data_IF_889851721101
#
_entry.id   IF_889851721101
#
_cell.length_a   1.000
_cell.length_b   1.000
_cell.length_c   1.000
_cell.angle_alpha   90.00
_cell.angle_beta   90.00
_cell.angle_gamma   90.00
#
_symmetry.space_group_name_H-M   'P 1'
#
loop_
_entity.id
_entity.type
_entity.pdbx_description
1 polymer ?
#
# COMPACT_ATOMS: atom_id res chain seq x y z
N UNK A 1 1.38 7.30 7.37
CA UNK A 1 0.87 6.71 5.62
C UNK A 1 2.29 7.65 5.09
N UNK A 2 3.14 7.21 4.68
CA UNK A 2 3.73 7.81 3.36
C UNK A 2 3.30 8.55 2.40
N UNK A 3 3.60 9.70 2.05
CA UNK A 3 2.71 10.16 1.03
C UNK A 3 2.74 9.58 -0.27
N UNK A 4 1.86 9.78 -1.17
CA UNK A 4 1.61 9.09 -2.48
C UNK A 4 2.55 10.00 -3.40
N UNK A 5 2.82 9.68 -4.32
CA UNK A 5 3.58 10.74 -5.34
C UNK A 5 2.59 11.19 -6.19
N UNK A 6 2.15 12.84 -6.79
CA UNK A 6 1.40 13.05 -7.32
C UNK A 6 2.47 13.91 -8.31
N UNK A 7 1.32 14.33 -9.10
CA UNK A 7 1.21 15.37 -10.42
C UNK A 7 2.32 14.58 -11.57
N UNK A 8 3.17 15.09 -12.32
CA UNK A 8 3.34 15.09 -13.75
C UNK A 8 4.93 15.53 -13.93
N UNK A 9 5.85 14.66 -14.73
CA UNK A 9 7.24 14.83 -14.96
C UNK A 9 7.34 15.29 -16.44
N UNK A 10 7.47 16.83 -16.82
CA UNK A 10 7.46 17.33 -18.09
C UNK A 10 9.26 17.30 -18.49
N UNK A 11 8.88 16.52 -19.94
CA UNK A 11 10.17 15.92 -20.40
C UNK A 11 10.76 17.75 -21.31
N UNK A 12 11.77 17.99 -21.54
CA UNK A 12 12.13 19.38 -22.54
C UNK A 12 12.05 18.54 -23.40
N UNK A 13 11.90 19.19 -24.82
CA UNK A 13 11.68 19.20 -25.98
C UNK A 13 12.94 18.26 -26.59
N UNK A 14 13.29 17.50 -27.99
CA UNK A 14 14.42 16.65 -28.14
C UNK A 14 14.92 17.93 -29.04
N UNK A 15 16.11 18.16 -29.12
CA UNK A 15 17.02 19.30 -29.68
C UNK A 15 16.88 19.01 -31.70
N UNK A 16 16.93 20.20 -32.07
CA UNK A 16 17.06 19.84 -33.19
C UNK A 16 18.05 19.27 -33.88
N UNK A 17 18.04 18.51 -35.51
CA UNK A 17 19.86 18.42 -35.61
C UNK A 17 20.05 19.01 -36.32
N UNK A 18 21.00 19.85 -36.33
CA UNK A 18 22.03 20.27 -37.26
C UNK A 18 22.28 19.92 -38.35
N UNK A 19 21.80 20.26 -39.30
CA UNK A 19 22.02 20.50 -40.69
C UNK A 19 23.46 20.35 -41.27
N UNK A 20 24.46 20.05 -41.09
CA UNK A 20 26.08 20.30 -41.76
C UNK A 20 25.62 20.94 -42.92
N UNK A 21 25.90 22.73 -42.69
CA UNK A 21 25.70 23.65 -44.05
C UNK A 21 26.79 22.72 -44.88
N UNK A 22 27.07 22.31 -46.01
CA UNK A 22 28.32 22.19 -46.80
C UNK A 22 28.65 22.93 -47.26
N UNK A 23 30.45 23.02 -46.62
CA UNK A 23 30.92 24.14 -47.13
C UNK A 23 31.01 24.67 -47.90
N UNK A 24 30.42 26.10 -48.75
CA UNK A 24 30.39 26.71 -49.57
C UNK A 24 31.65 26.39 -50.50
N UNK A 25 31.55 25.77 -51.64
CA UNK A 25 32.70 25.02 -52.26
C UNK A 25 33.69 26.35 -52.41
N UNK A 26 33.38 27.58 -52.71
CA UNK A 26 34.15 28.94 -52.67
C UNK A 26 34.97 28.99 -51.71
N UNK A 27 34.57 29.02 -50.42
CA UNK A 27 35.42 28.82 -49.38
C UNK A 27 36.72 28.01 -48.88
N UNK A 28 36.33 26.55 -49.87
CA UNK A 28 37.51 25.78 -50.35
C UNK A 28 38.61 26.51 -50.80
N UNK A 29 38.00 26.77 -52.12
CA UNK A 29 38.67 27.49 -53.34
C UNK A 29 39.19 28.38 -53.55
N UNK A 30 38.66 29.36 -52.95
CA UNK A 30 39.18 31.01 -52.44
C UNK A 30 40.71 31.15 -51.76
N UNK A 31 41.34 30.52 -50.82
CA UNK A 31 42.43 30.27 -50.64
C UNK A 31 43.44 29.74 -51.81
N UNK A 32 43.50 28.68 -52.40
CA UNK A 32 43.95 28.15 -53.60
C UNK A 32 43.95 29.38 -54.56
N UNK A 33 43.16 29.89 -55.12
CA UNK A 33 43.20 31.06 -55.78
C UNK A 33 43.83 31.75 -55.77
N UNK A 34 43.89 32.48 -54.37
CA UNK A 34 44.35 33.23 -53.49
C UNK A 34 45.80 33.64 -53.37
N UNK A 35 46.26 31.55 -53.73
CA UNK A 35 47.67 31.54 -53.49
C UNK A 35 48.54 31.40 -54.50
N UNK A 36 47.73 30.90 -55.42
CA UNK A 36 48.00 30.83 -56.98
C UNK A 36 48.28 32.70 -57.29
N UNK A 37 46.89 33.26 -57.20
CA UNK A 37 47.19 34.68 -57.37
C UNK A 37 48.47 35.50 -56.64
N UNK A 38 48.93 35.19 -55.46
CA UNK A 38 49.95 35.33 -55.15
C UNK A 38 50.96 35.10 -55.53
N UNK A 39 51.95 33.85 -55.73
CA UNK A 39 52.48 33.42 -56.55
C UNK A 39 52.79 33.45 -58.38
N UNK A 40 51.54 34.11 -58.59
CA UNK A 40 51.38 34.96 -59.96
C UNK A 40 52.35 36.42 -59.68
N UNK A 41 52.24 37.16 -58.73
CA UNK A 41 52.25 38.26 -58.57
C UNK A 41 53.65 38.06 -58.22
N UNK A 42 54.16 37.24 -57.14
CA UNK A 42 55.49 37.32 -57.20
C UNK A 42 56.39 36.79 -58.24
N UNK A 43 56.26 35.94 -58.86
CA UNK A 43 56.56 35.64 -60.11
C UNK A 43 56.46 36.65 -61.27
N UNK A 44 55.33 37.49 -62.05
CA UNK A 44 55.76 38.87 -62.19
C UNK A 44 56.48 39.50 -61.87
N UNK A 45 56.40 39.68 -60.84
CA UNK A 45 57.54 40.46 -60.19
C UNK A 45 59.19 39.91 -60.61
N UNK A 46 59.61 39.26 -60.09
CA UNK A 46 60.73 38.40 -60.52
C UNK A 46 61.13 38.57 -62.27
N UNK A 47 60.12 38.00 -63.12
CA UNK A 47 60.28 37.32 -64.58
C UNK A 47 60.36 39.45 -64.89
N UNK A 48 59.75 40.23 -64.15
CA UNK A 48 59.49 41.56 -64.91
C UNK A 48 61.00 42.65 -64.70
N UNK A 49 61.67 42.15 -64.07
CA UNK A 49 63.31 42.50 -63.47
C UNK A 49 63.81 42.94 -64.37
N UNK A 50 63.57 44.30 -65.04
CA UNK A 50 64.58 45.06 -65.87
C UNK A 50 64.78 46.21 -65.15
N UNK A 51 66.55 46.26 -64.81
CA UNK A 51 67.80 47.18 -64.32
C UNK A 51 67.59 48.52 -64.07
N UNK A 52 66.05 48.83 -63.23
CA UNK A 52 66.43 50.27 -63.05
C UNK A 52 64.98 50.32 -61.77
N UNK A 53 64.78 49.75 -60.56
CA UNK A 53 64.10 49.94 -59.79
C UNK A 53 64.11 50.26 -58.14
N UNK A 54 63.42 50.98 -58.15
CA UNK A 54 63.75 51.98 -56.56
C UNK A 54 62.26 50.92 -56.38
N UNK A 55 62.50 50.10 -54.95
CA UNK A 55 61.44 49.61 -54.35
C UNK A 55 60.57 50.62 -53.42
N UNK A 56 59.55 50.81 -53.99
CA UNK A 56 59.03 51.51 -52.80
C UNK A 56 57.88 50.78 -52.12
N UNK A 57 58.01 50.74 -50.67
CA UNK A 57 57.71 50.32 -49.47
C UNK A 57 56.14 50.05 -49.77
N UNK A 58 55.33 50.63 -50.33
CA UNK A 58 53.71 50.78 -50.67
C UNK A 58 53.68 48.94 -51.25
N UNK A 59 54.60 48.59 -52.67
CA UNK A 59 54.32 48.00 -53.14
C UNK A 59 54.26 46.26 -52.81
N UNK A 60 55.42 46.18 -51.13
CA UNK A 60 55.26 45.04 -50.73
C UNK A 60 54.45 45.27 -49.39
N UNK A 61 53.50 46.00 -49.32
CA UNK A 61 52.26 45.75 -47.97
C UNK A 61 50.97 45.16 -48.65
N UNK A 62 51.19 45.01 -50.33
CA UNK A 62 50.03 44.49 -50.50
C UNK A 62 49.99 42.64 -50.36
N UNK A 63 51.04 42.00 -50.28
CA UNK A 63 50.46 40.71 -50.35
C UNK A 63 50.59 40.42 -48.64
N UNK A 64 51.08 41.30 -47.75
CA UNK A 64 50.94 41.47 -46.33
C UNK A 64 49.42 41.59 -45.40
N UNK A 65 48.85 42.82 -46.27
CA UNK A 65 47.51 43.05 -46.09
C UNK A 65 46.51 42.33 -46.44
N UNK A 66 47.00 41.38 -47.86
CA UNK A 66 46.02 40.54 -48.37
C UNK A 66 46.03 38.98 -47.59
N UNK A 67 47.23 38.78 -46.71
CA UNK A 67 46.99 37.78 -45.41
C UNK A 67 46.27 37.87 -44.37
N UNK A 68 46.73 39.35 -44.01
CA UNK A 68 46.12 39.55 -42.84
C UNK A 68 44.35 39.59 -42.96
N UNK A 69 44.09 39.87 -44.22
CA UNK A 69 42.34 39.83 -44.58
C UNK A 69 41.98 38.40 -44.64
N UNK A 70 42.96 37.55 -44.98
CA UNK A 70 42.99 36.30 -44.78
C UNK A 70 42.71 35.71 -43.40
N UNK A 71 43.45 36.06 -42.81
CA UNK A 71 43.41 35.67 -41.11
C UNK A 71 42.09 36.12 -40.40
N UNK A 72 41.37 37.27 -40.99
CA UNK A 72 40.25 38.13 -40.33
C UNK A 72 39.28 37.20 -40.83
N UNK A 73 39.20 36.50 -42.47
CA UNK A 73 37.86 36.10 -43.05
C UNK A 73 38.14 34.45 -42.72
N UNK A 74 38.81 33.72 -42.15
CA UNK A 74 38.97 32.56 -41.31
C UNK A 74 39.60 32.41 -40.31
N UNK A 75 38.84 34.05 -39.43
CA UNK A 75 39.18 33.81 -38.11
C UNK A 75 37.80 32.69 -37.49
N UNK A 76 37.77 32.43 -36.65
CA UNK A 76 36.29 31.27 -36.50
C UNK A 76 35.07 32.05 -36.33
N UNK A 77 34.46 31.82 -36.72
CA UNK A 77 33.03 32.13 -37.06
C UNK A 77 32.18 31.56 -35.74
N UNK A 78 32.45 32.20 -34.91
CA UNK A 78 31.46 32.66 -33.52
C UNK A 78 30.11 32.32 -33.50
N UNK A 79 29.61 31.63 -34.55
CA UNK A 79 28.04 31.43 -34.21
C UNK A 79 27.66 29.94 -34.67
N UNK A 80 28.55 28.95 -34.63
CA UNK A 80 27.33 28.33 -34.48
C UNK A 80 27.49 27.02 -32.90
N UNK A 81 26.53 27.25 -32.58
CA UNK A 81 26.52 26.27 -31.25
C UNK A 81 26.72 24.74 -31.45
N UNK A 82 28.04 24.26 -30.65
CA UNK A 82 28.49 22.87 -30.85
C UNK A 82 27.16 22.11 -30.45
N UNK A 83 27.39 21.54 -31.71
CA UNK A 83 25.95 20.30 -31.15
C UNK A 83 26.60 19.16 -29.72
N UNK A 84 27.68 19.21 -29.93
CA UNK A 84 27.93 17.91 -28.75
C UNK A 84 27.67 18.47 -26.98
N UNK A 85 28.63 20.20 -27.44
CA UNK A 85 27.47 20.42 -26.14
C UNK A 85 25.82 20.41 -25.94
N UNK A 86 25.38 21.08 -26.77
CA UNK A 86 24.02 20.77 -27.00
C UNK A 86 23.53 19.40 -26.31
N UNK A 87 23.76 18.96 -27.05
CA UNK A 87 23.50 16.94 -26.68
C UNK A 87 23.68 16.75 -25.54
N UNK A 88 24.90 17.38 -24.81
CA UNK A 88 25.33 16.81 -23.74
C UNK A 88 25.26 17.48 -22.45
N UNK A 89 24.36 18.83 -22.83
CA UNK A 89 23.16 19.49 -21.60
C UNK A 89 21.95 18.60 -21.68
N UNK A 90 21.60 18.11 -23.07
CA UNK A 90 20.19 17.18 -22.71
C UNK A 90 20.52 16.03 -22.32
N UNK A 91 21.33 15.49 -22.02
CA UNK A 91 21.70 14.26 -21.31
C UNK A 91 22.09 14.65 -20.09
N UNK A 92 22.31 15.69 -20.00
CA UNK A 92 22.04 16.00 -18.42
C UNK A 92 20.68 16.36 -17.78
N UNK A 93 19.98 16.75 -18.47
CA UNK A 93 18.90 17.08 -18.22
C UNK A 93 18.04 15.65 -18.43
N UNK A 94 18.07 14.69 -18.72
CA UNK A 94 17.74 13.47 -19.11
C UNK A 94 18.25 12.82 -18.11
N UNK A 95 19.03 13.09 -17.49
CA UNK A 95 19.80 11.98 -16.13
C UNK A 95 18.58 12.31 -14.69
N UNK A 96 18.78 13.94 -14.94
CA UNK A 96 18.05 14.14 -13.54
C UNK A 96 16.14 14.39 -13.60
N UNK A 97 15.84 13.60 -14.70
CA UNK A 97 14.29 13.55 -15.11
C UNK A 97 14.57 11.85 -14.62
N UNK A 98 15.42 11.13 -15.26
CA UNK A 98 15.32 10.12 -14.41
C UNK A 98 15.46 9.79 -12.78
N UNK A 99 16.43 10.28 -12.52
CA UNK A 99 16.42 10.43 -11.24
C UNK A 99 14.89 10.77 -10.34
N UNK A 100 14.45 11.76 -10.71
CA UNK A 100 13.30 12.55 -10.09
C UNK A 100 12.07 11.17 -10.66
N UNK A 101 12.23 10.58 -11.78
CA UNK A 101 11.28 9.49 -11.64
C UNK A 101 11.49 8.10 -10.86
N UNK A 102 12.87 7.72 -10.83
CA UNK A 102 13.22 7.02 -9.75
C UNK A 102 12.49 7.47 -8.04
N UNK A 103 12.96 8.36 -7.58
CA UNK A 103 12.76 8.63 -6.38
C UNK A 103 10.74 8.96 -6.37
N UNK A 104 10.39 9.17 -7.10
CA UNK A 104 8.71 8.79 -7.40
C UNK A 104 9.07 7.68 -7.16
N UNK A 105 9.35 6.86 -7.82
CA UNK A 105 8.96 5.32 -7.86
C UNK A 105 8.71 4.73 -6.70
N UNK A 106 9.79 5.12 -5.80
CA UNK A 106 10.33 4.72 -4.22
C UNK A 106 9.29 5.01 -3.54
N UNK A 107 8.93 6.33 -3.58
CA UNK A 107 7.76 7.09 -3.19
C UNK A 107 6.50 6.21 -3.46
N UNK A 108 6.42 6.28 -4.64
CA UNK A 108 4.86 5.13 -4.62
C UNK A 108 4.94 3.77 -4.09
N UNK A 109 6.59 2.79 -4.59
CA UNK A 109 6.43 1.54 -3.82
C UNK A 109 6.36 1.56 -2.38
N UNK A 110 6.75 2.67 -1.41
CA UNK A 110 6.87 2.94 -0.27
C UNK A 110 5.43 3.20 0.27
N UNK A 111 4.78 3.90 -0.68
CA UNK A 111 3.60 4.19 0.03
C UNK A 111 2.05 2.40 -0.33
N UNK A 112 2.33 2.32 -1.38
CA UNK A 112 1.83 0.72 -1.65
C UNK A 112 1.91 0.00 -0.88
N UNK A 113 3.34 -0.02 -0.47
CA UNK A 113 4.10 -1.23 0.70
C UNK A 113 3.69 -1.27 2.14
N UNK A 114 3.11 0.16 2.08
CA UNK A 114 2.61 0.36 3.35
C UNK A 114 0.89 -0.11 3.73
N UNK A 115 0.59 0.54 2.48
CA UNK A 115 -1.29 0.32 2.81
C UNK A 115 -1.34 -1.06 2.50
N UNK A 116 -0.16 -2.24 1.82
CA UNK A 116 -0.43 -3.43 1.37
C UNK A 116 0.97 -4.20 1.56
N UNK A 117 1.54 -4.35 2.67
CA UNK A 117 2.29 -5.26 3.22
C UNK A 117 2.49 -6.25 2.83
N UNK A 118 3.73 -7.13 2.61
CA UNK A 118 4.05 -8.48 1.91
C UNK A 118 3.89 -9.87 3.18
N UNK A 119 2.95 -10.71 3.02
CA UNK A 119 3.00 -11.84 3.98
C UNK A 119 3.69 -11.82 5.09
N UNK A 120 4.91 -11.80 4.67
CA UNK A 120 6.04 -11.82 6.02
C UNK A 120 6.09 -10.69 6.94
N UNK A 121 5.52 -9.71 6.82
CA UNK A 121 6.03 -8.47 7.74
C UNK A 121 4.30 -8.59 8.23
N UNK A 122 3.35 -9.19 8.54
CA UNK A 122 1.68 -9.22 8.91
C UNK A 122 2.04 -9.97 10.50
N UNK A 123 3.05 -10.74 10.55
CA UNK A 123 3.06 -11.12 12.04
C UNK A 123 3.63 -9.89 12.97
N UNK A 124 4.57 -9.28 12.75
CA UNK A 124 4.96 -8.48 13.39
C UNK A 124 3.59 -7.09 13.34
N UNK A 125 2.13 -7.27 12.75
CA UNK A 125 0.75 -5.76 13.21
C UNK A 125 0.05 -6.64 13.81
N UNK A 126 -0.13 -7.64 14.55
CA UNK A 126 -1.03 -8.69 15.61
C UNK A 126 -0.39 -7.85 16.91
N UNK A 127 0.72 -7.01 17.14
CA UNK A 127 1.35 -6.60 18.30
C UNK A 127 1.30 -4.82 18.34
N UNK A 128 0.70 -4.03 17.37
CA UNK A 128 0.93 -2.70 17.10
C UNK A 128 -0.42 -2.24 16.60
N UNK A 129 -0.62 -0.99 16.18
CA UNK A 129 -1.49 -0.28 16.47
C UNK A 129 -2.15 -0.29 14.32
N UNK A 130 -1.30 -1.12 13.74
CA UNK A 130 -1.98 -1.39 12.47
C UNK A 130 -2.70 -2.79 12.70
N UNK A 131 -2.79 -3.57 13.23
CA UNK A 131 -3.90 -4.62 13.10
C UNK A 131 -5.12 -3.61 13.39
N UNK A 132 -6.37 -4.27 12.35
CA UNK A 132 -7.63 -3.56 12.37
C UNK A 132 -7.37 -2.09 11.62
N UNK A 133 -6.32 -1.36 11.28
CA UNK A 133 -6.58 -0.06 11.10
C UNK A 133 -7.50 0.18 9.87
N UNK A 134 -8.50 -0.66 8.79
CA UNK A 134 -9.35 -0.80 8.42
C UNK A 134 -10.60 -0.75 8.71
N UNK A 135 -11.59 0.15 8.53
CA UNK A 135 -12.93 0.14 8.80
C UNK A 135 -13.86 -0.34 7.61
N UNK A 136 -15.41 -0.47 7.73
CA UNK A 136 -16.13 -0.92 6.72
C UNK A 136 -15.94 0.11 5.74
N UNK A 137 -16.16 1.57 5.92
CA UNK A 137 -16.71 2.33 5.57
C UNK A 137 -15.37 3.15 4.51
N UNK A 138 -14.79 2.58 4.44
CA UNK A 138 -12.44 3.19 4.34
C UNK A 138 -12.75 2.45 2.58
N UNK A 139 -12.40 3.22 2.03
CA UNK A 139 -12.78 2.96 0.51
C UNK A 139 -11.84 1.59 0.00
N UNK A 140 -10.44 0.98 0.74
CA UNK A 140 -10.06 0.45 0.89
C UNK A 140 -10.35 -0.43 1.88
N UNK A 141 -11.59 -0.92 2.24
CA UNK A 141 -12.24 -1.84 2.72
C UNK A 141 -11.89 -3.38 1.91
N UNK A 142 -12.05 -4.43 2.23
CA UNK A 142 -12.03 -5.65 1.20
C UNK A 142 -10.67 -5.29 0.29
N UNK A 143 -9.85 -4.33 0.18
CA UNK A 143 -8.68 -4.60 -0.32
C UNK A 143 -7.67 -5.70 -0.42
N UNK A 144 -7.22 -6.51 -1.04
CA UNK A 144 -6.33 -7.11 -0.51
C UNK A 144 -5.07 -7.56 -1.74
N UNK A 145 -3.75 -7.82 -1.22
CA UNK A 145 -2.96 -8.03 -2.06
C UNK A 145 -2.83 -9.55 -2.35
N UNK A 146 -2.62 -9.95 -3.81
CA UNK A 146 -2.18 -11.33 -3.70
C UNK A 146 -0.95 -11.47 -4.55
N UNK A 147 -0.24 -10.38 -4.74
CA UNK A 147 1.27 -10.51 -5.23
C UNK A 147 2.37 -9.96 -5.68
N UNK A 148 3.00 -9.84 -6.36
CA UNK A 148 3.71 -8.46 -6.82
C UNK A 148 3.93 -8.96 -8.22
N UNK A 149 3.73 -7.89 -9.34
CA UNK A 149 3.87 -7.32 -10.52
C UNK A 149 4.47 -6.30 -10.58
N UNK A 150 4.02 -5.93 -12.20
CA UNK A 150 4.41 -4.41 -12.78
C UNK A 150 3.22 -3.63 -12.78
N UNK A 151 3.40 -2.35 -12.44
CA UNK A 151 2.65 -1.36 -12.51
C UNK A 151 3.14 0.01 -13.39
N UNK A 152 2.42 0.71 -13.98
CA UNK A 152 3.02 2.46 -14.30
C UNK A 152 3.53 3.33 -12.90
N UNK A 153 4.28 3.70 -13.44
CA UNK A 153 4.24 5.15 -12.77
C UNK A 153 3.42 5.99 -12.53
N UNK A 154 3.05 5.96 -11.37
CA UNK A 154 1.90 7.42 -11.08
C UNK A 154 2.36 8.73 -11.10
N UNK A 155 3.59 8.96 -11.24
CA UNK A 155 3.91 10.60 -12.60
C UNK A 155 4.22 10.34 -13.76
N UNK A 156 2.97 10.40 -14.36
CA UNK A 156 3.19 10.56 -15.97
C UNK A 156 4.46 11.42 -16.48
N UNK A 157 5.35 10.61 -17.21
CA UNK A 157 6.37 11.61 -17.50
C UNK A 157 5.38 11.84 -19.23
N UNK A 158 5.26 13.51 -19.39
CA UNK A 158 4.77 14.10 -20.87
C UNK A 158 5.62 14.66 -21.67
N UNK A 159 5.72 13.92 -22.43
CA UNK A 159 6.25 14.53 -23.89
C UNK A 159 6.00 15.49 -24.70
N UNK A 160 6.86 16.82 -24.88
CA UNK A 160 5.94 17.35 -25.98
C UNK A 160 5.71 16.89 -27.41
N UNK A 161 4.83 17.72 -27.83
CA UNK A 161 4.61 17.10 -29.19
C UNK A 161 5.97 17.54 -29.92
N UNK A 162 6.17 16.41 -30.47
CA UNK A 162 7.72 16.19 -31.30
C UNK A 162 7.73 16.80 -33.13
N UNK A 163 8.74 17.72 -33.26
CA UNK A 163 9.08 18.41 -34.43
C UNK A 163 8.74 16.91 -35.35
N UNK A 164 8.86 17.09 -36.62
CA UNK A 164 8.83 15.92 -37.69
C UNK A 164 10.45 15.02 -37.43
N UNK A 165 10.43 14.07 -37.20
CA UNK A 165 10.92 12.80 -36.86
C UNK A 165 12.40 12.59 -36.97
N UNK A 166 12.45 13.31 -38.34
CA UNK A 166 13.71 13.71 -39.24
C UNK A 166 14.69 14.65 -38.64
N UNK A 167 13.69 15.68 -38.58
CA UNK A 167 14.30 17.14 -38.07
C UNK A 167 15.50 16.88 -36.36
N UNK A 168 14.83 15.52 -35.79
CA UNK A 168 15.53 15.80 -34.44
C UNK A 168 16.82 15.16 -34.12
N UNK A 169 17.17 15.28 -33.04
CA UNK A 169 19.05 14.73 -32.97
C UNK A 169 18.58 13.40 -32.80
N UNK A 170 19.15 12.50 -33.38
CA UNK A 170 18.70 10.92 -33.19
C UNK A 170 19.45 10.49 -31.92
N UNK A 171 20.81 10.97 -31.25
CA UNK A 171 20.59 10.57 -30.31
C UNK A 171 20.45 10.98 -28.87
N UNK A 172 19.74 12.50 -28.82
CA UNK A 172 18.80 12.54 -27.92
C UNK A 172 17.63 11.78 -27.97
N UNK A 173 16.73 12.00 -29.43
CA UNK A 173 15.74 11.53 -29.21
C UNK A 173 15.94 9.85 -29.17
N UNK A 174 16.48 8.84 -29.15
CA UNK A 174 16.69 7.58 -29.23
C UNK A 174 16.73 7.40 -27.05
N UNK A 175 17.72 8.24 -26.87
CA UNK A 175 18.13 8.06 -25.08
C UNK A 175 16.52 9.12 -24.67
N UNK A 176 15.97 9.70 -24.70
CA UNK A 176 14.92 9.86 -24.07
C UNK A 176 13.90 8.70 -23.95
N UNK A 177 13.39 8.25 -25.28
CA UNK A 177 12.36 6.60 -25.62
C UNK A 177 12.90 5.69 -24.45
N UNK A 178 14.50 5.52 -24.43
CA UNK A 178 14.98 4.30 -23.76
C UNK A 178 14.82 4.84 -22.15
N UNK A 179 15.19 6.16 -21.78
CA UNK A 179 14.94 6.55 -20.45
C UNK A 179 13.22 6.48 -20.03
N UNK A 180 12.61 6.94 -20.99
CA UNK A 180 10.99 6.84 -20.14
C UNK A 180 10.53 5.46 -20.00
N UNK A 181 10.78 4.52 -21.29
CA UNK A 181 10.70 3.56 -21.29
C UNK A 181 11.16 1.99 -19.75
N UNK A 182 12.51 2.90 -19.17
CA UNK A 182 13.29 2.47 -18.19
C UNK A 182 12.58 2.61 -16.82
N UNK A 183 12.10 3.92 -17.07
CA UNK A 183 11.18 4.15 -15.71
C UNK A 183 10.04 4.47 -15.61
N UNK A 184 9.11 3.77 -16.71
CA UNK A 184 7.38 4.46 -16.80
C UNK A 184 7.01 3.15 -16.35
N UNK A 185 7.15 2.30 -15.91
CA UNK A 185 6.94 1.14 -15.41
C UNK A 185 7.93 0.54 -14.20
N UNK A 186 7.07 0.41 -13.07
CA UNK A 186 7.68 -0.31 -11.91
C UNK A 186 7.61 -1.85 -11.56
N UNK A 187 8.36 -2.58 -11.60
CA UNK A 187 8.50 -4.49 -10.53
C UNK A 187 8.00 -4.03 -9.52
N UNK A 188 8.05 -5.39 -9.23
CA UNK A 188 7.57 -5.59 -7.54
C UNK A 188 6.88 -4.96 -7.11
N UNK A 189 5.70 -4.62 -8.18
CA UNK A 189 4.70 -3.46 -7.03
C UNK A 189 3.90 -4.80 -6.22
N UNK A 190 2.85 -4.26 -5.53
CA UNK A 190 1.59 -4.96 -5.10
C UNK A 190 0.83 -4.93 -5.98
N UNK A 191 0.32 -6.24 -6.25
CA UNK A 191 -1.04 -6.31 -6.61
C UNK A 191 -2.03 -6.42 -6.18
N UNK A 192 -3.31 -5.81 -6.02
CA UNK A 192 -4.24 -5.60 -5.23
C UNK A 192 -5.39 -5.91 -5.79
N UNK A 193 -6.06 -6.88 -5.46
CA UNK A 193 -7.74 -6.49 -5.80
C UNK A 193 -8.96 -6.23 -5.43
N UNK A 194 -9.54 -5.92 -5.40
CA UNK A 194 -10.60 -5.05 -4.23
C UNK A 194 -12.08 -6.79 -4.11
N UNK A 195 -11.53 -7.29 -3.34
CA UNK A 195 -12.56 -8.21 -2.81
C UNK A 195 -14.18 -8.35 -2.80
N UNK A 196 -14.79 -7.35 -2.52
CA UNK A 196 -15.92 -6.56 -2.45
C UNK A 196 -16.75 -6.69 -3.87
N UNK A 197 -15.69 -6.81 -5.23
CA UNK A 197 -16.51 -6.15 -6.47
C UNK A 197 -16.48 -7.57 -6.99
N UNK A 198 -16.35 -8.80 -6.24
CA UNK A 198 -16.54 -10.17 -6.68
C UNK A 198 -17.23 -10.92 -6.08
N UNK A 199 -18.44 -11.63 -6.23
CA UNK A 199 -18.99 -12.43 -5.47
C UNK A 199 -18.31 -13.95 -5.00
N UNK A 200 -17.77 -14.06 -6.10
CA UNK A 200 -16.69 -15.52 -5.94
C UNK A 200 -15.46 -14.96 -6.78
N UNK A 201 -14.31 -15.42 -5.90
CA UNK A 201 -12.93 -15.53 -6.35
C UNK A 201 -12.53 -17.23 -6.42
N UNK A 202 -12.35 -17.42 -7.52
CA UNK A 202 -11.62 -18.75 -7.92
C UNK A 202 -10.38 -18.87 -8.08
N UNK A 203 -9.63 -19.56 -7.18
CA UNK A 203 -8.10 -19.85 -7.22
C UNK A 203 -7.63 -21.42 -7.65
N UNK A 204 -7.01 -21.30 -9.26
CA UNK A 204 -6.52 -22.56 -8.99
C UNK A 204 -5.15 -23.02 -9.68
N UNK A 205 -4.64 -24.20 -9.58
CA UNK A 205 -3.17 -24.46 -9.86
C UNK A 205 -2.70 -24.90 -8.60
N UNK A 206 -1.13 -25.03 -8.81
CA UNK A 206 -0.13 -25.60 -7.54
C UNK A 206 -0.15 -24.46 -7.02
N UNK A 207 -0.04 -24.26 -5.09
CA UNK A 207 -0.43 -22.74 -4.87
C UNK A 207 -1.62 -22.41 -4.73
N UNK A 208 -2.71 -22.74 -4.45
CA UNK A 208 -3.80 -22.24 -4.66
C UNK A 208 -4.05 -21.91 -3.18
N UNK A 209 -4.23 -22.82 -2.34
CA UNK A 209 -4.13 -23.48 -0.99
C UNK A 209 -3.53 -21.95 -0.01
N UNK A 210 -2.45 -21.60 -0.60
CA UNK A 210 -1.03 -20.92 -0.28
C UNK A 210 -1.26 -19.77 -0.46
N UNK A 211 -2.09 -19.03 -1.58
CA UNK A 211 -2.32 -17.73 -2.06
C UNK A 211 -3.48 -17.45 -1.26
N UNK A 212 -4.78 -18.49 -1.20
CA UNK A 212 -5.53 -18.46 -0.20
C UNK A 212 -5.19 -17.96 1.47
N UNK A 213 -4.51 -18.68 1.69
CA UNK A 213 -4.30 -18.46 2.80
C UNK A 213 -3.33 -16.87 3.36
N UNK A 214 -2.57 -16.88 2.34
CA UNK A 214 -1.77 -15.51 2.62
C UNK A 214 -3.21 -14.06 2.74
N UNK A 215 -4.10 -14.19 0.93
CA UNK A 215 -5.57 -13.36 1.50
C UNK A 215 -5.91 -13.47 2.73
N UNK A 216 -6.61 -14.25 3.19
CA UNK A 216 -7.64 -14.37 4.39
C UNK A 216 -6.88 -14.25 5.70
N UNK A 217 -5.35 -14.26 5.36
CA UNK A 217 -4.57 -13.51 7.07
C UNK A 217 -4.43 -12.39 6.59
N UNK A 218 -3.80 -11.56 5.26
CA UNK A 218 -4.00 -10.04 4.88
C UNK A 218 -5.35 -9.59 5.10
N UNK A 219 -6.76 -10.24 5.40
CA UNK A 219 -7.81 -9.25 5.63
C UNK A 219 -8.14 -9.11 6.80
N UNK A 220 -7.81 -10.82 7.26
CA UNK A 220 -7.70 -10.38 8.57
C UNK A 220 -6.69 -9.68 9.82
N UNK A 221 -5.86 -9.49 9.18
CA UNK A 221 -4.51 -8.52 9.63
C UNK A 221 -5.38 -6.73 9.58
N UNK A 222 -6.51 -6.91 8.13
CA UNK A 222 -6.32 -5.52 8.00
C UNK A 222 -7.90 -4.73 8.62
N UNK A 223 -8.54 -5.78 8.97
CA UNK A 223 -10.20 -5.49 9.05
C UNK A 223 -9.92 -6.09 10.87
N UNK A 224 -11.05 -5.44 11.63
CA UNK A 224 -11.51 -6.15 12.89
C UNK A 224 -12.29 -7.49 12.42
N UNK A 225 -12.95 -8.14 13.27
CA UNK A 225 -14.15 -9.14 13.53
C UNK A 225 -15.42 -8.59 13.36
N UNK A 226 -15.66 -7.27 13.88
CA UNK A 226 -17.09 -6.48 13.15
C UNK A 226 -16.89 -6.02 11.71
N UNK A 227 -16.17 -6.06 11.13
CA UNK A 227 -15.60 -5.70 9.73
C UNK A 227 -15.90 -7.15 8.72
N UNK A 228 -15.05 -7.63 9.55
CA UNK A 228 -14.97 -9.05 8.39
C UNK A 228 -15.31 -10.31 9.48
N UNK A 229 -16.21 -10.95 9.10
CA UNK A 229 -16.98 -12.44 9.04
C UNK A 229 -15.99 -13.76 8.52
N UNK A 230 -15.47 -14.35 8.63
CA UNK A 230 -15.00 -15.76 7.89
C UNK A 230 -15.79 -17.01 8.47
N UNK A 231 -16.01 -17.80 7.23
CA UNK A 231 -16.90 -18.93 7.29
C UNK A 231 -15.56 -19.99 6.53
N UNK A 232 -15.99 -21.23 6.73
CA UNK A 232 -15.39 -22.25 6.02
C UNK A 232 -15.85 -23.01 6.26
N UNK A 233 -15.69 -24.14 4.54
CA UNK A 233 -16.70 -25.55 4.03
C UNK A 233 -15.02 -26.14 3.59
N UNK A 234 -14.66 -26.76 4.43
CA UNK A 234 -13.30 -27.92 3.28
C UNK A 234 -12.84 -28.38 4.67
N UNK A 235 -11.73 -28.94 4.47
CA UNK A 235 -10.25 -29.33 5.41
C UNK A 235 -8.96 -28.54 5.27
N UNK A 236 -8.46 -28.71 6.19
CA UNK A 236 -7.32 -27.44 5.98
C UNK A 236 -6.88 -26.27 6.39
N UNK A 237 -8.14 -25.93 7.04
CA UNK A 237 -8.50 -24.36 7.32
C UNK A 237 -9.17 -24.69 9.07
N UNK A 238 -8.48 -25.64 9.81
CA UNK A 238 -8.80 -25.71 11.34
C UNK A 238 -8.36 -24.22 11.91
N UNK A 239 -7.00 -23.85 11.33
CA UNK A 239 -6.31 -22.65 12.28
C UNK A 239 -7.57 -21.22 12.08
N UNK A 240 -8.21 -21.47 10.97
CA UNK A 240 -9.27 -19.99 11.65
C UNK A 240 -10.20 -20.05 12.58
N UNK A 241 -10.43 -21.38 13.13
CA UNK A 241 -10.86 -21.33 14.42
C UNK A 241 -10.48 -20.42 15.51
N UNK A 242 -9.04 -19.98 15.31
CA UNK A 242 -8.48 -19.22 16.00
C UNK A 242 -8.56 -17.97 15.97
N UNK A 243 -8.49 -17.55 14.63
CA UNK A 243 -9.49 -15.63 14.49
C UNK A 243 -10.06 -15.44 15.03
N UNK A 244 -10.43 -13.99 15.49
CA UNK A 244 -12.14 -13.56 16.11
C UNK A 244 -12.65 -13.61 15.19
N UNK A 245 -12.73 -13.27 14.00
CA UNK A 245 -13.29 -13.22 13.14
C UNK A 245 -14.00 -14.41 12.57
N UNK A 246 -13.85 -15.36 13.12
CA UNK A 246 -14.74 -16.67 12.92
C UNK A 246 -15.61 -17.14 14.30
N UNK A 247 -15.51 -16.41 15.38
CA UNK A 247 -16.48 -16.24 16.31
C UNK A 247 -17.80 -16.13 16.43
N UNK A 248 -18.32 -14.84 15.74
CA UNK A 248 -19.53 -13.95 15.00
C UNK A 248 -19.67 -13.89 13.57
N UNK A 249 -19.25 -14.74 12.55
CA UNK A 249 -18.92 -14.10 11.18
C UNK A 249 -20.36 -13.75 10.99
N UNK A 250 -21.92 -13.91 11.21
CA UNK A 250 -22.92 -13.14 11.17
C UNK A 250 -22.96 -12.23 11.46
N UNK A 251 -22.18 -11.27 12.75
CA UNK A 251 -22.43 -9.87 12.79
C UNK A 251 -21.16 -9.10 12.09
N UNK A 252 -20.66 -9.22 11.15
CA UNK A 252 -19.83 -8.49 10.27
C UNK A 252 -20.47 -7.73 9.19
N UNK A 253 -19.79 -6.42 9.05
CA UNK A 253 -20.54 -5.80 8.02
C UNK A 253 -19.86 -6.71 6.63
N UNK A 254 -18.94 -7.26 6.43
CA UNK A 254 -19.07 -7.80 5.37
C UNK A 254 -18.12 -9.87 5.52
N UNK A 255 -19.14 -10.79 5.13
CA UNK A 255 -18.84 -11.99 5.27
C UNK A 255 -18.10 -12.16 4.10
N UNK A 256 -16.94 -13.12 4.15
CA UNK A 256 -16.71 -14.27 3.46
C UNK A 256 -16.31 -15.50 3.77
N UNK A 257 -16.84 -16.23 2.84
CA UNK A 257 -16.94 -17.37 2.65
C UNK A 257 -15.76 -18.32 2.07
N UNK A 258 -14.84 -19.05 2.52
CA UNK A 258 -14.02 -20.06 1.90
C UNK A 258 -14.67 -21.59 1.87
N UNK A 259 -13.84 -21.70 0.70
CA UNK A 259 -14.80 -23.25 0.17
C UNK A 259 -13.46 -24.19 -0.52
N UNK A 260 -13.21 -25.24 0.37
CA UNK A 260 -11.82 -25.86 -0.19
C UNK A 260 -12.21 -27.52 0.07
N UNK A 261 -11.90 -28.12 -1.25
CA UNK A 261 -11.66 -29.25 -1.35
C UNK A 261 -13.57 -30.06 -1.62
N UNK A 262 -14.33 -28.65 -1.69
CA UNK A 262 -16.04 -29.17 -1.72
C UNK A 262 -16.16 -29.29 -3.13
N UNK A 263 -16.70 -30.46 -3.98
CA UNK A 263 -17.46 -30.40 -5.14
C UNK A 263 -18.44 -30.08 -5.22
N UNK A 264 -18.63 -28.77 -5.75
CA UNK A 264 -20.20 -27.81 -6.04
C UNK A 264 -20.26 -28.52 -6.86
N UNK A 265 -21.89 -28.85 -7.37
CA UNK A 265 -23.34 -29.14 -8.18
C UNK A 265 -23.86 -28.19 -8.74
N UNK A 266 -24.07 -26.80 -7.91
CA UNK A 266 -25.23 -26.03 -8.09
C UNK A 266 -26.51 -25.64 -7.01
N UNK A 267 -26.65 -26.82 -6.23
CA UNK A 267 -27.45 -26.64 -5.23
C UNK A 267 -27.48 -26.58 -4.07
N UNK A 268 -26.16 -26.52 -3.67
CA UNK A 268 -25.60 -26.29 -2.21
C UNK A 268 -26.33 -24.72 -1.89
N UNK A 269 -26.95 -24.90 -0.24
CA UNK A 269 -27.67 -23.61 -0.07
C UNK A 269 -26.40 -22.56 0.36
N UNK A 270 -25.57 -22.60 0.66
CA UNK A 270 -24.12 -21.41 0.93
C UNK A 270 -24.17 -20.39 -1.16
N UNK A 271 -24.29 -21.24 -1.67
CA UNK A 271 -24.73 -20.49 -3.26
C UNK A 271 -25.54 -19.02 -3.20
N UNK A 272 -26.62 -19.41 -2.45
CA UNK A 272 -27.35 -18.25 -2.53
C UNK A 272 -28.05 -17.59 -1.35
N UNK A 273 -26.94 -18.04 -0.14
CA UNK A 273 -27.01 -17.50 1.47
C UNK A 273 -27.15 -15.74 1.43
N UNK A 274 -28.39 -15.27 1.82
CA UNK A 274 -28.29 -14.02 1.75
C UNK A 274 -27.15 -13.06 2.72
N UNK A 275 -26.02 -12.63 2.49
CA UNK A 275 -24.82 -11.67 3.50
C UNK A 275 -23.47 -12.36 3.44
N UNK A 276 -23.76 -13.21 2.10
CA UNK A 276 -22.07 -13.45 1.84
C UNK A 276 -21.72 -12.53 1.12
N UNK A 277 -20.74 -11.76 1.40
CA UNK A 277 -20.35 -10.37 0.48
C UNK A 277 -19.49 -11.55 -0.71
N UNK A 278 -18.34 -12.89 -0.22
CA UNK A 278 -17.43 -13.26 -1.81
C UNK A 278 -17.29 -14.29 -0.99
N UNK A 279 -17.56 -15.19 -1.78
CA UNK A 279 -16.87 -16.88 -1.59
C UNK A 279 -15.44 -17.18 -2.75
N UNK A 280 -14.61 -17.34 -1.27
CA UNK A 280 -13.37 -17.73 -1.89
C UNK A 280 -13.44 -19.25 -2.26
N UNK A 281 -13.20 -19.80 -3.66
CA UNK A 281 -12.92 -21.12 -3.87
C UNK A 281 -12.01 -21.62 -4.13
N UNK A 282 -11.23 -22.24 -3.46
CA UNK A 282 -9.77 -22.99 -3.61
C UNK A 282 -10.00 -24.24 -4.01
N UNK A 283 -8.99 -24.20 -5.33
CA UNK A 283 -8.56 -25.16 -6.00
C UNK A 283 -9.49 -25.32 -6.86
N UNK A 284 -10.16 -24.01 -7.54
CA UNK A 284 -11.10 -23.92 -8.70
C UNK A 284 -11.14 -24.78 -9.56
N UNK A 285 -12.05 -25.29 -9.93
CA UNK A 285 -12.03 -26.58 -11.08
C UNK A 285 -13.25 -25.77 -11.98
N UNK A 286 -12.90 -25.18 -13.45
CA UNK A 286 -14.02 -24.57 -14.66
C UNK A 286 -15.72 -25.76 -14.51
N UNK A 287 -15.15 -26.85 -14.00
CA UNK A 287 -16.52 -27.91 -14.36
C UNK A 287 -17.46 -27.64 -13.13
N UNK A 288 -16.76 -26.92 -12.09
CA UNK A 288 -17.97 -26.92 -10.69
C UNK A 288 -18.66 -25.89 -10.50
N UNK A 289 -19.68 -25.93 -10.46
CA UNK A 289 -20.70 -24.37 -9.86
C UNK A 289 -20.00 -23.71 -9.89
N UNK A 290 -19.01 -23.42 -8.64
CA UNK A 290 -18.31 -22.63 -8.43
C UNK A 290 -17.19 -21.62 -9.39
N UNK A 291 -16.88 -22.79 -10.11
CA UNK A 291 -15.63 -22.18 -11.09
C UNK A 291 -16.03 -21.60 -12.46
N UNK A 292 -17.47 -22.10 -12.48
CA UNK A 292 -18.41 -21.38 -13.58
C UNK A 292 -18.88 -19.98 -12.89
N UNK A 293 -19.17 -20.19 -11.76
CA UNK A 293 -19.20 -18.68 -11.58
C UNK A 293 -18.45 -17.80 -11.61
N UNK A 294 -17.10 -18.17 -11.02
CA UNK A 294 -15.80 -17.12 -10.48
C UNK A 294 -15.66 -16.77 -12.53
N UNK A 295 -15.94 -17.57 -13.10
CA UNK A 295 -15.78 -17.54 -14.42
C UNK A 295 -16.64 -16.75 -15.44
N UNK A 296 -17.83 -16.63 -14.99
CA UNK A 296 -18.79 -15.67 -15.80
C UNK A 296 -19.18 -14.80 -14.85
N UNK A 297 -18.85 -14.03 -13.41
CA UNK A 297 -19.65 -13.69 -12.48
C UNK A 297 -18.87 -13.21 -11.60
N UNK A 298 -17.67 -13.88 -11.38
CA UNK A 298 -16.60 -13.60 -10.49
C UNK A 298 -15.07 -13.04 -10.80
N UNK A 299 -14.12 -13.96 -10.37
CA UNK A 299 -12.57 -13.32 -10.95
C UNK A 299 -11.19 -14.88 -10.90
N UNK A 300 -11.12 -15.30 -11.71
CA UNK A 300 -10.43 -16.59 -11.66
C UNK A 300 -9.06 -16.61 -11.55
N UNK A 301 -8.24 -16.84 -10.72
CA UNK A 301 -6.96 -16.57 -10.44
C UNK A 301 -6.38 -17.90 -11.32
N UNK A 302 -5.45 -18.10 -11.60
CA UNK A 302 -4.86 -19.71 -12.26
C UNK A 302 -2.95 -19.15 -11.14
N UNK A 303 -2.43 -20.30 -10.88
CA UNK A 303 -1.12 -20.56 -10.55
C UNK A 303 -0.27 -21.33 -11.22
N UNK A 304 0.47 -21.14 -11.53
CA UNK A 304 1.65 -21.89 -12.38
C UNK A 304 2.94 -21.82 -11.87
N UNK A 305 3.40 -22.98 -11.59
CA UNK A 305 4.67 -23.37 -11.00
C UNK A 305 5.97 -22.74 -11.81
N UNK A 306 6.54 -21.50 -11.93
CA UNK A 306 7.76 -21.40 -12.05
C UNK A 306 8.44 -22.13 -12.75
N UNK A 307 9.24 -22.02 -13.60
CA UNK A 307 10.42 -22.31 -14.58
C UNK A 307 11.36 -22.99 -14.16
N UNK A 308 12.16 -22.61 -12.91
CA UNK A 308 13.30 -23.15 -12.16
C UNK A 308 12.94 -22.74 -10.52
N UNK A 309 13.85 -22.81 -9.92
CA UNK A 309 13.92 -22.81 -8.43
C UNK A 309 13.56 -21.37 -7.55
N UNK A 310 14.12 -20.15 -8.31
CA UNK A 310 14.25 -18.67 -8.17
C UNK A 310 12.81 -18.55 -8.81
N UNK A 311 12.57 -18.68 -9.83
CA UNK A 311 11.12 -18.24 -10.28
C UNK A 311 9.70 -18.78 -9.47
N UNK A 312 9.57 -17.99 -8.51
CA UNK A 312 8.17 -18.38 -7.41
C UNK A 312 7.42 -18.62 -8.37
N UNK A 313 5.91 -18.46 -7.70
CA UNK A 313 4.63 -19.12 -8.16
C UNK A 313 3.91 -17.72 -9.01
N UNK A 314 4.39 -18.05 -10.61
CA UNK A 314 2.97 -17.49 -11.42
C UNK A 314 1.90 -17.13 -11.21
N UNK A 315 1.58 -15.91 -11.38
CA UNK A 315 -0.21 -15.92 -11.12
C UNK A 315 -0.79 -14.93 -12.17
N UNK A 316 -1.86 -15.68 -13.06
CA UNK A 316 -2.44 -15.51 -14.14
C UNK A 316 -3.80 -15.18 -13.75
N UNK A 317 -4.22 -14.44 -14.54
CA UNK A 317 -5.81 -13.94 -14.61
C UNK A 317 -6.69 -14.51 -15.88
N UNK A 318 -7.67 -15.03 -15.46
CA UNK A 318 -8.62 -15.68 -16.75
C UNK A 318 -9.45 -14.54 -16.93
N UNK A 319 -9.31 -13.84 -18.27
CA UNK A 319 -10.04 -12.83 -19.00
C UNK A 319 -10.85 -13.25 -20.03
N UNK A 320 -11.50 -12.23 -20.43
CA UNK A 320 -12.51 -12.97 -21.98
C UNK A 320 -10.94 -12.70 -23.28
N UNK A 321 -10.33 -12.43 -22.94
CA UNK A 321 -8.86 -12.50 -23.93
C UNK A 321 -8.27 -13.71 -24.00
N UNK A 322 -8.39 -14.83 -22.71
CA UNK A 322 -7.50 -15.24 -22.87
C UNK A 322 -6.57 -15.34 -20.90
N UNK A 323 -5.80 -16.00 -20.89
CA UNK A 323 -4.78 -15.89 -19.62
C UNK A 323 -3.86 -14.94 -19.79
N UNK A 324 -4.19 -13.86 -18.91
CA UNK A 324 -2.59 -12.58 -18.67
C UNK A 324 -1.82 -13.41 -17.18
N UNK A 325 -0.89 -12.52 -17.52
CA UNK A 325 0.32 -12.92 -16.36
C UNK A 325 0.44 -11.50 -15.73
N UNK A 326 -0.20 -11.67 -14.29
CA UNK A 326 -0.55 -10.27 -13.29
C UNK A 326 1.46 -10.42 -12.38
N UNK A 327 2.00 -11.45 -12.49
CA UNK A 327 3.61 -11.47 -11.92
C UNK A 327 3.41 -12.47 -10.81
N UNK A 328 3.79 -12.64 -9.73
CA UNK A 328 4.26 -13.59 -8.74
C UNK A 328 3.29 -13.34 -7.83
N UNK A 329 2.88 -14.63 -7.46
CA UNK A 329 1.95 -14.85 -6.45
C UNK A 329 2.53 -14.97 -4.90
N UNK A 330 1.36 -14.23 -4.22
CA UNK A 330 2.02 -14.20 -2.85
C UNK A 330 1.68 -15.87 -2.55
N UNK A 331 2.43 -16.32 -1.31
CA UNK A 331 2.36 -17.58 -0.78
C UNK A 331 2.34 -17.70 0.80
N UNK A 332 1.81 -18.51 1.38
CA UNK A 332 1.26 -18.56 3.47
C UNK A 332 1.16 -19.99 2.72
N UNK A 333 2.17 -21.16 3.80
CA UNK A 333 2.17 -22.27 4.21
C UNK A 333 1.20 -22.16 5.05
N UNK A 334 0.73 -23.54 5.85
CA UNK A 334 -0.01 -23.57 6.50
C UNK A 334 0.26 -23.45 8.41
N UNK A 335 1.67 -23.59 8.51
CA UNK A 335 2.57 -23.36 9.64
C UNK A 335 2.21 -21.70 10.08
N UNK A 336 2.77 -21.20 8.75
CA UNK A 336 2.48 -19.13 9.00
C UNK A 336 1.16 -18.99 9.15
N UNK A 337 0.14 -19.60 8.50
CA UNK A 337 -1.07 -18.96 9.14
C UNK A 337 -1.54 -19.57 10.76
N UNK A 338 -1.05 -20.69 10.98
CA UNK A 338 -1.68 -20.93 12.19
C UNK A 338 -1.00 -20.32 12.96
N UNK A 339 0.52 -19.96 12.84
CA UNK A 339 1.51 -19.04 13.93
C UNK A 339 0.66 -17.60 13.80
N UNK A 340 0.32 -17.22 12.79
CA UNK A 340 -0.72 -15.69 13.01
C UNK A 340 -1.75 -15.49 13.40
N UNK A 341 -2.86 -16.54 13.49
CA UNK A 341 -3.76 -16.76 13.67
C UNK A 341 -3.92 -17.02 15.21
N UNK A 342 -2.54 -17.93 15.67
CA UNK A 342 -2.95 -18.08 17.11
C UNK A 342 -2.44 -17.29 18.11
N UNK A 343 -1.69 -16.10 17.24
CA UNK A 343 -1.16 -15.08 17.32
C UNK A 343 -2.27 -13.72 17.68
N UNK A 344 -3.27 -14.01 16.79
CA UNK A 344 -4.90 -13.03 16.71
C UNK A 344 -5.70 -13.27 17.59
N UNK A 345 -5.76 -14.63 18.14
CA UNK A 345 -6.48 -15.00 19.31
C UNK A 345 -6.81 -14.48 20.20
N UNK A 346 -5.51 -13.69 21.24
CA UNK A 346 -6.10 -12.58 22.24
C UNK A 346 -6.78 -11.61 21.69
N UNK A 347 -6.41 -10.69 20.66
CA UNK A 347 -6.82 -9.50 20.10
C UNK A 347 -8.09 -9.49 20.36
N UNK A 348 -8.82 -8.34 20.73
CA UNK A 348 -10.02 -8.26 20.88
C UNK A 348 -10.01 -6.64 20.72
N UNK A 349 -11.46 -6.12 19.45
CA UNK A 349 -11.87 -4.56 19.72
C UNK A 349 -13.15 -4.50 20.37
N UNK A 350 -12.82 -3.56 21.04
CA UNK A 350 -14.35 -2.87 21.51
C UNK A 350 -15.36 -2.83 20.33
N UNK A 351 -16.66 -3.51 20.67
CA UNK A 351 -17.16 -2.82 19.73
C UNK A 351 -17.95 -1.57 19.82
N UNK A 352 -17.28 -1.02 18.74
CA UNK A 352 -18.28 0.65 18.76
C UNK A 352 -19.79 -0.06 18.55
N UNK A 353 -20.28 0.51 19.63
CA UNK A 353 -21.83 0.43 19.83
C UNK A 353 -21.88 1.21 18.86
N UNK A 354 -22.21 0.83 17.22
CA UNK A 354 -23.56 1.70 16.08
C UNK A 354 -24.74 1.54 16.47
N UNK A 355 -24.97 2.31 17.49
CA UNK A 355 -26.58 2.65 18.07
C UNK A 355 -26.62 3.89 18.35
N UNK A 356 -28.21 4.50 17.64
CA UNK A 356 -28.32 5.55 18.35
C UNK A 356 -27.80 6.07 19.31
N UNK A 357 -27.26 7.05 20.29
CA UNK A 357 -26.74 7.26 21.64
C UNK A 357 -27.91 7.64 22.19
N UNK A 358 -29.26 6.73 22.71
CA UNK A 358 -30.17 6.23 23.27
C UNK A 358 -28.48 6.46 24.83
N UNK A 359 -28.48 7.33 25.76
CA UNK A 359 -27.34 7.47 27.16
C UNK A 359 -27.14 6.21 27.62
N UNK A 360 -25.92 5.91 27.08
CA UNK A 360 -24.82 5.26 28.20
C UNK A 360 -25.14 5.99 29.60
N UNK A 361 -25.46 5.03 30.46
CA UNK A 361 -25.34 5.12 31.91
C UNK A 361 -26.26 4.23 32.83
N UNK A 362 -27.18 3.53 32.12
CA UNK A 362 -28.11 2.87 33.29
C UNK A 362 -27.40 1.70 34.14
N UNK A 363 -27.30 0.67 33.19
CA UNK A 363 -26.72 -0.80 33.65
C UNK A 363 -24.85 -0.82 33.80
N UNK A 364 -24.42 -0.78 33.68
CA UNK A 364 -22.74 -0.69 33.86
C UNK A 364 -22.81 -0.78 35.55
N UNK A 365 -21.78 -1.80 35.99
CA UNK A 365 -21.74 -1.33 37.31
C UNK A 365 -20.68 -0.40 37.37
N UNK A 366 -19.62 -0.35 36.43
CA UNK A 366 -18.94 1.22 36.71
C UNK A 366 -19.57 2.53 37.11
N UNK A 367 -20.81 2.56 36.10
CA UNK A 367 -21.69 3.59 35.97
C UNK A 367 -22.07 3.89 37.00
N UNK A 368 -22.95 2.62 38.03
CA UNK A 368 -23.70 2.19 39.12
C UNK A 368 -22.62 2.54 40.20
N UNK A 369 -21.53 2.39 40.00
CA UNK A 369 -20.63 2.89 41.20
C UNK A 369 -19.87 4.29 41.04
N UNK A 370 -20.61 5.11 40.02
CA UNK A 370 -20.29 6.61 39.87
C UNK A 370 -18.95 6.81 39.27
N UNK A 371 -18.32 5.52 38.48
CA UNK A 371 -17.06 5.97 37.69
C UNK A 371 -17.40 5.55 36.44
N UNK A 372 -16.74 6.89 35.09
CA UNK A 372 -17.40 7.00 33.77
C UNK A 372 -16.39 5.95 33.33
N UNK A 373 -15.06 5.05 33.71
CA UNK A 373 -14.31 4.07 33.53
C UNK A 373 -13.31 3.79 34.00
N UNK A 374 -13.67 2.23 34.03
CA UNK A 374 -12.84 1.15 34.75
C UNK A 374 -11.20 2.11 34.96
N UNK A 375 -10.34 3.04 33.94
CA UNK A 375 -9.38 3.77 34.37
C UNK A 375 -9.08 4.73 35.45
N UNK A 376 -10.39 4.93 36.13
CA UNK A 376 -10.96 5.39 36.94
C UNK A 376 -10.68 5.38 38.59
N UNK A 377 -10.70 3.65 38.73
CA UNK A 377 -10.28 2.72 40.04
C UNK A 377 -9.29 2.78 40.01
N UNK A 378 -8.95 3.54 40.57
CA UNK A 378 -7.00 3.34 40.88
C UNK A 378 -6.95 3.45 42.71
N UNK A 379 -6.22 2.86 43.47
CA UNK A 379 -5.61 2.93 44.67
C UNK A 379 -6.60 3.80 45.86
N UNK A 380 -6.52 4.98 46.14
CA UNK A 380 -6.76 6.05 46.44
C UNK A 380 -8.55 5.96 46.58
N UNK A 381 -8.52 6.01 45.34
CA UNK A 381 -10.55 6.82 44.60
C UNK A 381 -11.07 5.10 44.60
N UNK A 382 -10.56 3.77 45.34
CA UNK A 382 -11.37 2.86 44.95
C UNK A 382 -11.94 2.28 46.45
N UNK A 383 -11.29 3.13 47.66
CA UNK A 383 -11.94 2.94 48.71
C UNK A 383 -12.15 3.89 49.78
N UNK A 384 -12.65 4.94 49.90
CA UNK A 384 -12.92 5.91 50.35
C UNK A 384 -13.51 5.89 52.09
N UNK A 385 -13.20 5.15 52.07
CA UNK A 385 -13.48 4.57 53.74
C UNK A 385 -15.22 4.69 54.24
N UNK A 386 -15.87 4.19 53.40
CA UNK A 386 -17.61 4.42 53.24
C UNK A 386 -17.94 3.96 55.08
N UNK A 387 -18.30 4.81 55.85
CA UNK A 387 -19.06 4.98 57.41
C UNK A 387 -20.98 4.76 57.37
N UNK A 388 -20.83 4.30 58.28
CA UNK A 388 -22.31 3.95 58.97
C UNK A 388 -23.69 3.34 57.60
N UNK A 389 -24.62 4.36 56.96
CA UNK A 389 -25.62 3.86 56.35
C UNK A 389 -24.96 3.38 55.29
N UNK A 390 -24.02 3.97 54.56
CA UNK A 390 -23.39 3.76 53.39
C UNK A 390 -22.37 2.63 53.29
N UNK A 391 -22.19 1.77 54.67
CA UNK A 391 -21.26 0.70 54.48
C UNK A 391 -21.92 -0.88 54.30
N UNK A 392 -21.44 -1.62 53.66
CA UNK A 392 -22.13 -2.50 52.93
C UNK A 392 -22.99 -2.60 52.10
N UNK A 393 -23.48 -1.27 51.31
CA UNK A 393 -24.34 -0.72 50.55
C UNK A 393 -24.10 -0.97 49.03
N UNK A 394 -24.81 -1.53 48.17
CA UNK A 394 -24.32 -1.85 47.17
C UNK A 394 -25.23 -1.56 46.02
N UNK A 395 -25.37 -1.06 44.50
CA UNK A 395 -26.00 -1.50 43.68
C UNK A 395 -25.89 -2.47 42.75
N UNK A 396 -26.64 -3.15 42.53
CA UNK A 396 -27.01 -4.68 41.81
C UNK A 396 -27.46 -4.54 40.39
N UNK A 397 -28.11 -3.07 40.49
CA UNK A 397 -29.09 -2.93 39.31
C UNK A 397 -29.36 -1.97 39.04
N UNK A 398 -30.51 -1.82 37.90
CA UNK A 398 -31.70 -0.73 37.83
C UNK A 398 -33.16 -1.23 38.02
N UNK A 399 -34.18 -0.84 38.65
CA UNK A 399 -35.34 -1.22 38.26
C UNK A 399 -35.79 -0.79 36.76
N UNK A 400 -37.05 -1.32 36.67
CA UNK A 400 -37.92 -0.43 35.33
C UNK A 400 -37.61 0.50 35.09
N UNK A 401 -37.82 1.47 36.41
CA UNK A 401 -37.75 2.99 35.79
C UNK A 401 -36.23 3.88 35.91
N UNK A 402 -35.72 2.90 35.74
CA UNK A 402 -33.67 3.32 36.00
C UNK A 402 -33.14 3.81 37.07
N UNK A 403 -34.01 3.69 37.92
CA UNK A 403 -33.16 3.46 39.60
C UNK A 403 -32.47 2.70 39.72
N UNK A 404 -31.17 3.17 40.64
CA UNK A 404 -30.32 1.70 41.21
C UNK A 404 -31.43 1.33 42.11
N UNK A 405 -30.98 -0.09 41.97
CA UNK A 405 -31.27 -1.10 43.01
C UNK A 405 -30.20 -1.26 43.95
N UNK A 406 -30.10 -1.24 45.59
CA UNK A 406 -29.16 -1.84 46.51
C UNK A 406 -29.13 -2.83 47.27
N UNK A 407 -28.40 -3.68 47.36
CA UNK A 407 -28.33 -4.75 48.19
C UNK A 407 -27.71 -4.27 49.13
N UNK A 408 -28.70 -3.85 50.67
CA UNK A 408 -27.68 -4.08 51.89
C UNK A 408 -27.24 -4.90 52.82
N UNK A 409 -25.65 -5.28 52.87
CA UNK A 409 -26.00 -7.12 53.62
C UNK A 409 -25.18 -6.46 55.24
N UNK A 410 -25.69 -5.17 55.82
CA UNK A 410 -25.63 -5.05 57.20
C UNK A 410 -27.02 -5.93 57.53
N UNK A 411 -26.70 -5.97 59.33
CA UNK A 411 -27.49 -6.39 60.29
C UNK A 411 -29.31 -5.39 59.79
N UNK A 412 -29.84 -6.14 60.36
CA UNK A 412 -31.00 -5.50 60.42
C UNK A 412 -31.21 -4.54 61.95
N UNK A 413 -30.44 -4.92 63.05
CA UNK A 413 -29.83 -3.91 63.87
C UNK A 413 -29.13 -3.06 63.28
N UNK A 414 -28.92 -2.55 62.12
CA UNK A 414 -28.51 -1.54 61.95
C UNK A 414 -28.93 -0.76 60.44
N UNK A 415 -30.14 -1.30 60.25
CA UNK A 415 -30.94 -0.70 59.09
C UNK A 415 -30.83 -2.03 57.66
N UNK A 416 -30.49 -2.70 57.51
CA UNK A 416 -29.65 -3.42 56.65
C UNK A 416 -31.04 -4.61 56.46
N UNK A 417 -30.32 -5.67 55.16
CA UNK A 417 -31.52 -6.46 55.01
C UNK A 417 -31.23 -7.90 55.50
N UNK A 418 -29.52 -7.83 56.12
CA UNK A 418 -29.46 -9.59 56.77
C UNK A 418 -28.53 -9.86 56.63
N UNK A 419 -27.39 -10.36 57.03
CA UNK A 419 -26.12 -11.34 56.53
C UNK A 419 -26.52 -12.27 56.18
N UNK A 420 -27.59 -12.66 55.79
CA UNK A 420 -27.88 -13.48 54.99
C UNK A 420 -28.93 -13.81 53.73
N UNK A 421 -28.49 -13.93 53.03
CA UNK A 421 -29.47 -14.21 51.48
C UNK A 421 -29.34 -15.29 50.58
N UNK A 422 -30.69 -15.40 49.95
CA UNK A 422 -30.85 -16.97 49.48
C UNK A 422 -31.05 -16.05 47.82
N UNK A 423 -30.24 -16.59 47.17
CA UNK A 423 -30.50 -16.18 45.54
C UNK A 423 -31.11 -17.65 44.50
N UNK A 424 -31.96 -17.33 44.03
CA UNK A 424 -32.76 -18.44 43.32
C UNK A 424 -33.43 -18.38 41.86
N UNK A 425 -32.91 -18.89 40.98
CA UNK A 425 -32.61 -18.25 39.55
C UNK A 425 -32.62 -19.58 38.39
N UNK A 426 -33.49 -19.63 37.52
CA UNK A 426 -33.40 -21.15 36.55
C UNK A 426 -32.02 -21.08 35.64
N UNK A 427 -32.00 -21.92 34.89
CA UNK A 427 -30.52 -21.69 33.83
C UNK A 427 -30.97 -20.63 32.75
N UNK A 428 -30.29 -19.69 32.78
CA UNK A 428 -29.99 -18.68 31.72
C UNK A 428 -30.86 -17.35 32.37
N UNK A 429 -30.72 -17.42 33.59
CA UNK A 429 -31.38 -16.33 34.27
C UNK A 429 -30.21 -15.08 35.21
N UNK A 430 -29.08 -15.63 34.63
CA UNK A 430 -27.83 -14.58 35.22
C UNK A 430 -27.20 -15.26 36.54
N UNK A 431 -27.66 -16.41 37.43
CA UNK A 431 -27.66 -16.21 38.62
C UNK A 431 -26.10 -16.16 38.68
N UNK A 432 -25.20 -16.71 38.05
CA UNK A 432 -23.78 -17.13 38.27
C UNK A 432 -23.13 -15.41 38.12
N UNK A 433 -24.07 -14.85 36.92
CA UNK A 433 -22.94 -13.61 36.44
C UNK A 433 -23.76 -12.76 38.01
N UNK A 434 -24.93 -12.54 38.53
CA UNK A 434 -25.21 -11.80 39.77
C UNK A 434 -24.28 -12.48 40.66
N UNK A 435 -23.93 -13.23 41.23
CA UNK A 435 -22.85 -13.85 41.65
C UNK A 435 -21.69 -13.38 42.01
N UNK A 436 -20.94 -13.75 40.55
CA UNK A 436 -19.49 -12.94 40.34
C UNK A 436 -19.57 -11.25 40.59
N UNK A 437 -20.47 -10.57 40.18
CA UNK A 437 -20.81 -9.21 40.35
C UNK A 437 -20.94 -8.52 41.68
N UNK A 438 -21.73 -9.95 42.47
CA UNK A 438 -21.26 -9.19 44.22
C UNK A 438 -19.65 -9.91 45.12
N UNK A 439 -19.55 -11.27 44.28
CA UNK A 439 -17.74 -11.10 44.90
C UNK A 439 -16.78 -10.25 44.43
N UNK A 440 -17.06 -9.43 43.38
CA UNK A 440 -16.35 -8.51 42.72
C UNK A 440 -16.05 -7.30 43.75
N UNK A 441 -17.28 -6.60 44.71
CA UNK A 441 -17.25 -5.95 45.16
C UNK A 441 -16.63 -5.97 46.87
N UNK A 442 -16.59 -7.52 46.92
CA UNK A 442 -16.00 -7.94 48.11
C UNK A 442 -14.89 -8.79 48.18
N UNK A 443 -13.72 -7.97 49.03
CA UNK A 443 -12.47 -8.64 48.81
C UNK A 443 -11.37 -8.89 50.59
N UNK A 444 -10.25 -9.37 50.48
CA UNK A 444 -9.46 -9.09 51.45
C UNK A 444 -8.11 -8.15 50.82
N UNK A 445 -7.57 -7.38 51.86
CA UNK A 445 -6.34 -6.82 51.24
C UNK A 445 -5.78 -6.43 52.55
N UNK A 446 -3.96 -6.57 52.68
CA UNK A 446 -3.11 -6.56 53.99
C UNK A 446 -2.81 -5.65 53.73
N UNK A 447 -3.37 -4.54 54.93
CA UNK A 447 -2.50 -2.89 54.53
C UNK A 447 -0.97 -2.92 55.92
N UNK A 448 -0.14 -3.24 54.82
CA UNK A 448 1.12 -3.51 55.39
C UNK A 448 1.63 -2.07 56.45
N UNK A 449 0.87 -0.77 56.13
CA UNK A 449 1.44 0.14 56.80
C UNK A 449 0.43 -0.29 58.57
N UNK A 450 -0.30 -1.26 58.78
CA UNK A 450 -1.07 -1.15 59.83
C UNK A 450 -0.85 -2.55 60.40
N UNK A 451 -0.35 -3.41 59.46
CA UNK A 451 -0.03 -4.53 60.04
C UNK A 451 -0.79 -5.74 60.29
N UNK A 452 -2.05 -5.26 59.46
CA UNK A 452 -3.78 -6.18 59.75
C UNK A 452 -4.14 -6.64 58.83
N UNK A 453 -4.89 -7.65 58.44
CA UNK A 453 -5.70 -8.45 57.58
C UNK A 453 -7.10 -7.80 57.35
N UNK A 454 -7.13 -6.74 57.08
CA UNK A 454 -8.36 -6.00 56.68
C UNK A 454 -9.22 -6.62 55.75
N UNK A 455 -10.88 -6.49 55.91
CA UNK A 455 -12.02 -7.02 55.16
C UNK A 455 -12.52 -5.86 54.59
N UNK A 456 -12.38 -5.80 53.23
CA UNK A 456 -12.83 -4.03 52.53
C UNK A 456 -13.88 -4.78 51.43
N UNK A 457 -15.30 -3.52 51.76
CA UNK A 457 -16.37 -3.59 50.39
C UNK A 457 -16.52 -2.56 49.93
N UNK A 458 -16.24 -2.82 48.27
CA UNK A 458 -16.13 -1.56 47.69
C UNK A 458 -17.18 -0.29 47.45
#
# INVERSE_FOLDING_TARGET
>A
MPPAPTGTITAEAVPEAQRKQPVPLVRVIMPIVMVAAMLGMVALMVLSGGSERTFSPLMLMFPIMMLASMFMMFGPSTGGQDPDETRRTYLRHLKALREKALDNGAAQRAHELHRHPPVEQLPAFVHNQRLWERSADDPDALEVRIGVGETKLATEIQVPEAAAAEDLDPVCAVSLRRTIQAVETLSEMPVVIQLQAFGVLGIAGAGAADLARAIVIQLACAHGPDTLGLSVRGAGWEWVKWLPHARRPEQADYRVLIVDGVATTGVEDFLDEEGITTIIDVGSRRNTALGLRAEHEGLCLSLRDGAGPESGTTLLVSTAAGEEELGRADQLGEDGAVLIARRMARCRRPLAESGPKLGSGGGDLVALLGHRDIAELRGVNLWPGRAGAQRLHVPVGLDPSGQPVYLDLKESAQGGMGPHGLCIGATGSGNPECGFGLQWPYGRYYDTARGDLCTYFA
#
